data_IF_345378149838
#
_entry.id   IF_345378149838
#
_cell.length_a   1.000
_cell.length_b   1.000
_cell.length_c   1.000
_cell.angle_alpha   90.00
_cell.angle_beta   90.00
_cell.angle_gamma   90.00
#
_symmetry.space_group_name_H-M   'P 1'
#
loop_
_entity.id
_entity.type
_entity.pdbx_description
1 polymer ?
#
# COMPACT_ATOMS: atom_id res chain seq x y z
N UNK A 1 0.67 -0.28 -38.55
CA UNK A 1 -0.42 -1.32 -38.60
C UNK A 1 0.02 -1.86 -36.85
N UNK A 2 -1.26 -2.58 -36.80
CA UNK A 2 -1.10 -3.81 -35.48
C UNK A 2 -0.55 -4.76 -36.17
N UNK A 3 0.69 -5.68 -35.06
CA UNK A 3 1.35 -6.64 -35.56
C UNK A 3 0.64 -7.63 -34.96
N UNK A 4 0.61 -9.02 -35.59
CA UNK A 4 0.13 -10.36 -35.33
C UNK A 4 1.23 -10.93 -34.19
N UNK A 5 0.10 -11.13 -33.10
CA UNK A 5 0.88 -11.65 -31.92
C UNK A 5 1.38 -13.00 -31.98
N UNK A 6 2.96 -13.18 -32.49
CA UNK A 6 3.62 -14.32 -32.57
C UNK A 6 3.29 -15.57 -31.89
N UNK A 7 2.71 -15.51 -30.11
CA UNK A 7 1.59 -16.52 -29.38
C UNK A 7 0.08 -15.76 -28.61
N UNK A 8 -0.65 -16.07 -29.77
CA UNK A 8 -2.00 -15.91 -29.36
C UNK A 8 -2.43 -16.72 -28.17
N UNK A 9 -2.14 -16.36 -27.33
CA UNK A 9 -2.97 -17.67 -26.08
C UNK A 9 -2.37 -17.14 -25.00
N UNK A 10 -3.09 -18.13 -23.44
CA UNK A 10 -2.76 -17.26 -22.30
C UNK A 10 -1.46 -17.74 -21.81
N UNK A 11 -1.22 -16.58 -20.93
CA UNK A 11 0.34 -17.13 -20.56
C UNK A 11 1.24 -16.87 -19.73
N UNK A 12 2.01 -17.13 -19.05
CA UNK A 12 2.46 -17.31 -17.38
C UNK A 12 3.81 -16.05 -17.15
N UNK A 13 4.14 -15.91 -16.55
CA UNK A 13 5.08 -14.64 -16.47
C UNK A 13 5.70 -14.62 -14.80
N UNK A 14 7.08 -15.38 -14.41
CA UNK A 14 7.26 -15.64 -13.36
C UNK A 14 8.71 -14.65 -12.92
N UNK A 15 9.19 -14.33 -13.78
CA UNK A 15 10.49 -12.61 -14.06
C UNK A 15 10.11 -11.59 -14.19
N UNK A 16 9.57 -10.64 -13.69
CA UNK A 16 8.88 -9.36 -14.32
C UNK A 16 8.96 -8.38 -12.71
N UNK A 17 10.29 -7.39 -13.27
CA UNK A 17 10.34 -6.08 -11.97
C UNK A 17 9.33 -5.34 -12.31
N UNK A 18 8.44 -5.21 -11.02
CA UNK A 18 7.63 -3.94 -10.85
C UNK A 18 7.85 -2.62 -11.21
N UNK A 19 9.48 -1.89 -10.15
CA UNK A 19 9.72 -0.80 -10.32
C UNK A 19 10.14 -0.79 -12.46
N UNK A 20 10.86 -2.27 -12.77
CA UNK A 20 11.00 -2.09 -14.28
C UNK A 20 9.58 -1.79 -15.38
N UNK A 21 8.55 -1.73 -15.05
CA UNK A 21 7.34 -2.21 -15.85
C UNK A 21 6.75 -1.17 -14.91
N UNK A 22 7.10 0.67 -15.09
CA UNK A 22 5.90 1.55 -15.04
C UNK A 22 6.02 2.43 -16.34
N UNK A 23 4.61 2.80 -16.52
CA UNK A 23 4.07 3.52 -17.33
C UNK A 23 4.57 4.92 -17.74
N UNK A 24 5.48 5.48 -19.04
CA UNK A 24 5.72 6.56 -18.71
C UNK A 24 5.09 7.70 -18.53
N UNK A 25 3.71 7.85 -18.43
CA UNK A 25 2.84 8.57 -18.61
C UNK A 25 2.57 9.03 -17.17
N UNK A 26 2.77 7.62 -15.94
CA UNK A 26 2.73 7.80 -14.30
C UNK A 26 3.41 8.29 -14.38
N UNK A 27 5.09 8.37 -14.84
CA UNK A 27 6.34 8.54 -14.29
C UNK A 27 6.26 10.06 -14.33
N UNK A 28 5.84 10.67 -15.52
CA UNK A 28 5.42 11.93 -15.78
C UNK A 28 4.75 12.52 -15.02
N UNK A 29 3.71 11.61 -14.76
CA UNK A 29 2.85 12.59 -13.61
C UNK A 29 3.09 13.04 -12.18
N UNK A 30 3.57 11.81 -11.87
CA UNK A 30 4.06 11.46 -10.21
C UNK A 30 5.39 12.68 -10.71
N UNK A 31 6.73 12.90 -11.32
CA UNK A 31 7.36 13.86 -11.31
C UNK A 31 7.26 15.44 -11.28
N UNK A 32 5.82 15.33 -12.08
CA UNK A 32 5.37 17.02 -12.33
C UNK A 32 4.41 16.99 -10.65
N UNK A 33 3.94 16.30 -10.14
CA UNK A 33 3.12 16.37 -9.19
C UNK A 33 3.66 16.64 -7.98
N UNK A 34 5.05 15.88 -8.29
CA UNK A 34 5.73 16.33 -6.64
C UNK A 34 6.77 17.04 -6.75
N UNK A 35 6.81 17.71 -7.67
CA UNK A 35 8.54 19.03 -7.99
C UNK A 35 9.46 18.50 -8.60
N UNK A 36 9.82 17.04 -8.79
CA UNK A 36 11.21 16.41 -8.95
C UNK A 36 11.29 16.29 -10.10
N UNK A 37 12.08 16.61 -10.84
CA UNK A 37 12.95 16.66 -12.12
C UNK A 37 12.86 15.29 -12.73
N UNK A 38 12.80 15.15 -14.00
CA UNK A 38 12.54 14.17 -14.89
C UNK A 38 13.46 14.44 -16.14
N UNK A 39 14.02 13.63 -16.68
CA UNK A 39 15.15 14.17 -17.96
C UNK A 39 14.34 14.61 -19.21
N UNK A 40 13.00 14.35 -19.64
CA UNK A 40 12.27 14.52 -20.50
C UNK A 40 10.69 14.78 -19.90
N UNK A 41 10.50 15.87 -20.72
CA UNK A 41 9.04 16.53 -20.65
C UNK A 41 7.67 15.27 -20.87
N UNK A 42 7.93 14.84 -21.99
CA UNK A 42 7.46 13.61 -22.74
C UNK A 42 7.34 12.19 -22.43
N UNK A 43 6.26 11.50 -22.74
CA UNK A 43 6.30 10.06 -22.77
C UNK A 43 7.09 9.55 -23.52
N UNK A 44 7.39 10.25 -24.61
CA UNK A 44 8.26 9.30 -25.92
C UNK A 44 10.43 9.95 -25.23
N UNK A 45 10.25 11.15 -25.19
CA UNK A 45 11.15 11.51 -24.68
C UNK A 45 11.91 10.76 -23.34
N UNK A 46 10.70 10.29 -22.80
CA UNK A 46 11.30 10.12 -20.98
C UNK A 46 11.95 8.26 -21.81
N UNK A 47 11.12 7.21 -22.71
CA UNK A 47 11.48 6.24 -23.21
C UNK A 47 12.48 6.46 -23.81
N UNK A 48 13.40 7.46 -24.73
CA UNK A 48 14.59 7.81 -25.61
C UNK A 48 15.54 7.69 -24.49
N UNK A 49 15.33 8.30 -23.39
CA UNK A 49 16.45 8.40 -22.30
C UNK A 49 16.55 7.13 -20.87
N UNK A 50 15.29 6.63 -20.86
CA UNK A 50 15.54 5.52 -19.80
C UNK A 50 16.17 3.80 -21.03
N UNK A 51 15.11 3.49 -22.32
CA UNK A 51 15.15 2.83 -22.73
C UNK A 51 16.83 2.59 -23.74
N UNK A 52 16.67 1.32 -24.39
CA UNK A 52 17.82 0.50 -24.54
C UNK A 52 17.60 -0.16 -25.89
N UNK A 53 17.90 0.51 -27.07
CA UNK A 53 17.78 -0.30 -28.39
C UNK A 53 19.14 -1.08 -28.68
N UNK A 54 19.75 -1.03 -27.78
CA UNK A 54 22.00 -1.16 -28.15
C UNK A 54 22.33 -2.19 -26.69
N UNK A 55 22.85 -2.97 -27.14
CA UNK A 55 23.61 -3.83 -25.69
C UNK A 55 24.62 -2.79 -25.06
N UNK A 56 24.08 -2.63 -23.59
CA UNK A 56 25.37 -2.34 -22.59
C UNK A 56 25.53 -3.52 -21.44
N UNK A 57 26.43 -2.72 -20.66
CA UNK A 57 26.61 -3.75 -19.47
C UNK A 57 25.69 -3.58 -18.23
N UNK A 58 25.46 -4.77 -17.44
CA UNK A 58 24.56 -4.50 -16.35
C UNK A 58 24.62 -3.33 -15.37
N UNK A 59 25.54 -2.76 -14.99
CA UNK A 59 26.04 -1.46 -14.37
C UNK A 59 25.10 -0.75 -15.24
N UNK A 60 25.19 -0.25 -16.60
CA UNK A 60 24.81 0.56 -17.52
C UNK A 60 23.06 0.39 -17.66
N UNK A 61 22.37 -0.88 -17.45
CA UNK A 61 21.42 -1.15 -17.23
C UNK A 61 20.72 -0.45 -16.01
N UNK A 62 21.29 -1.00 -14.87
CA UNK A 62 20.92 -0.92 -13.25
C UNK A 62 20.86 0.74 -13.21
N UNK A 63 22.00 1.87 -14.10
CA UNK A 63 22.12 2.72 -13.34
C UNK A 63 20.84 3.71 -14.60
N UNK A 64 19.66 3.25 -15.25
CA UNK A 64 18.40 3.64 -15.93
C UNK A 64 17.83 3.67 -14.57
N UNK A 65 17.60 3.35 -13.62
CA UNK A 65 16.84 3.15 -12.50
C UNK A 65 16.77 4.47 -11.53
N UNK A 66 17.78 5.32 -11.85
CA UNK A 66 18.01 6.90 -11.06
C UNK A 66 17.18 7.92 -11.87
N UNK A 67 16.83 7.84 -13.17
CA UNK A 67 16.25 8.71 -13.61
C UNK A 67 14.80 9.38 -13.25
N UNK A 68 14.03 7.81 -12.63
CA UNK A 68 12.41 7.84 -12.83
C UNK A 68 11.78 6.97 -11.29
N UNK A 69 12.67 6.42 -10.71
CA UNK A 69 12.64 5.66 -9.11
C UNK A 69 12.52 6.84 -8.12
N UNK A 70 13.30 8.32 -8.56
CA UNK A 70 13.02 9.21 -7.19
C UNK A 70 11.60 9.46 -7.50
N UNK A 71 10.91 9.92 -9.14
CA UNK A 71 9.64 10.64 -8.94
C UNK A 71 8.53 9.26 -8.32
N UNK A 72 8.80 8.12 -7.74
CA UNK A 72 8.26 7.22 -7.52
C UNK A 72 7.80 6.74 -6.23
N UNK A 73 9.32 6.12 -5.52
CA UNK A 73 9.65 6.05 -4.17
C UNK A 73 9.52 7.26 -3.42
N UNK A 74 8.74 6.63 -2.01
CA UNK A 74 8.03 7.28 -1.11
C UNK A 74 6.63 7.47 -1.19
N UNK A 75 6.00 7.28 -2.15
CA UNK A 75 5.24 8.17 -2.56
C UNK A 75 3.93 7.24 -3.19
N UNK A 76 2.67 6.57 -1.80
CA UNK A 76 1.82 5.87 -1.28
C UNK A 76 1.07 5.82 -2.39
N UNK A 77 0.47 6.43 -3.27
CA UNK A 77 0.21 6.51 -4.00
C UNK A 77 0.44 5.95 -5.32
N UNK A 78 1.83 6.78 -5.53
CA UNK A 78 2.07 6.30 -6.82
C UNK A 78 2.50 4.52 -6.50
N UNK A 79 3.13 3.95 -5.99
CA UNK A 79 3.41 2.31 -5.73
C UNK A 79 2.05 2.08 -5.51
N UNK A 80 0.84 2.14 -4.85
CA UNK A 80 -0.39 1.19 -5.40
C UNK A 80 -0.45 1.57 -6.92
N UNK A 81 -1.01 2.88 -7.46
CA UNK A 81 -1.15 2.92 -8.79
C UNK A 81 -0.56 2.24 -9.66
N UNK A 82 1.38 1.57 -9.88
CA UNK A 82 1.98 1.33 -10.44
C UNK A 82 1.60 -0.02 -9.96
N UNK A 83 1.68 -0.73 -9.03
CA UNK A 83 0.88 -2.25 -9.48
C UNK A 83 -0.39 -2.53 -9.49
N UNK A 84 -1.32 -1.61 -9.51
CA UNK A 84 -2.40 -1.80 -10.32
C UNK A 84 -2.25 -1.59 -11.90
N UNK A 85 -1.51 -0.36 -12.41
CA UNK A 85 -1.52 -0.25 -14.19
C UNK A 85 -0.58 -1.61 -14.50
N UNK A 86 0.21 -1.99 -13.86
CA UNK A 86 0.95 -3.48 -14.27
C UNK A 86 0.05 -4.52 -14.56
N UNK A 87 -0.79 -4.62 -13.81
CA UNK A 87 -1.64 -5.94 -13.87
C UNK A 87 -2.76 -5.70 -14.78
N UNK A 88 -2.97 -4.39 -15.44
CA UNK A 88 -4.12 -3.93 -16.52
C UNK A 88 -3.23 -3.97 -17.58
N UNK A 89 -1.92 -3.92 -17.76
CA UNK A 89 -1.21 -4.36 -19.15
C UNK A 89 -0.30 -5.96 -19.30
N UNK A 90 -0.43 -6.28 -18.59
CA UNK A 90 -0.03 -7.97 -17.92
C UNK A 90 -1.80 -8.59 -18.77
N UNK A 91 -2.47 -8.30 -18.19
CA UNK A 91 -3.82 -8.64 -18.85
C UNK A 91 -3.87 -8.93 -20.47
N UNK A 92 -3.68 -7.19 -20.76
CA UNK A 92 -3.68 -7.08 -22.21
C UNK A 92 -2.50 -7.74 -23.31
N UNK A 93 -1.25 -8.22 -22.51
CA UNK A 93 -0.49 -8.95 -23.27
C UNK A 93 -1.13 -10.53 -23.27
N UNK A 94 -1.96 -10.74 -22.87
CA UNK A 94 -2.71 -11.78 -22.31
C UNK A 94 -2.24 -13.29 -21.28
N UNK A 95 -1.72 -12.61 -20.63
CA UNK A 95 -0.96 -13.07 -19.19
C UNK A 95 -1.69 -13.21 -17.87
N UNK A 96 -2.23 -14.72 -17.58
CA UNK A 96 -3.00 -14.75 -16.78
C UNK A 96 -2.84 -15.47 -15.51
N UNK A 97 -1.46 -15.51 -15.60
CA UNK A 97 -0.65 -15.86 -13.80
C UNK A 97 0.54 -15.05 -13.72
N UNK A 98 0.75 -14.09 -13.24
CA UNK A 98 2.19 -13.50 -13.24
C UNK A 98 2.99 -12.99 -11.76
N UNK A 99 4.12 -13.32 -11.47
CA UNK A 99 4.81 -13.32 -10.08
C UNK A 99 5.66 -12.11 -10.61
N UNK A 100 5.46 -10.96 -9.46
CA UNK A 100 6.12 -9.72 -9.83
C UNK A 100 6.59 -9.20 -8.70
N UNK A 101 8.21 -9.14 -9.45
CA UNK A 101 9.38 -8.49 -7.90
C UNK A 101 9.73 -7.45 -8.10
N UNK A 102 9.78 -6.71 -7.06
CA UNK A 102 10.56 -5.79 -6.45
C UNK A 102 11.56 -5.49 -5.24
N UNK A 103 12.18 -4.74 -4.88
CA UNK A 103 12.91 -4.15 -3.67
C UNK A 103 11.77 -3.43 -2.79
N UNK A 104 11.32 -3.62 -1.79
CA UNK A 104 10.43 -2.59 -0.89
C UNK A 104 11.59 -1.81 -0.51
N UNK A 105 12.87 -1.76 0.36
CA UNK A 105 13.73 -0.63 0.28
C UNK A 105 13.67 0.29 -0.59
N UNK A 106 14.03 0.24 -1.92
CA UNK A 106 13.99 1.18 -3.19
C UNK A 106 12.97 1.73 -3.41
N UNK A 107 11.73 1.39 -2.62
CA UNK A 107 10.59 2.40 -2.89
C UNK A 107 10.15 2.89 -1.32
N UNK A 108 10.79 2.83 -0.27
CA UNK A 108 10.88 3.33 0.48
C UNK A 108 11.20 4.52 0.83
N UNK A 109 10.46 5.52 2.05
CA UNK A 109 11.56 6.83 2.35
C UNK A 109 11.67 6.86 3.79
N UNK A 110 11.24 6.06 4.40
CA UNK A 110 11.78 5.87 5.91
C UNK A 110 12.67 5.27 6.07
N UNK A 111 13.63 5.53 7.41
CA UNK A 111 14.71 4.68 7.89
C UNK A 111 14.35 3.19 8.28
N UNK A 112 14.46 2.64 7.32
CA UNK A 112 14.04 1.00 7.24
C UNK A 112 15.54 0.19 7.78
N UNK A 113 15.62 0.56 8.84
CA UNK A 113 16.99 -0.36 9.20
C UNK A 113 17.12 -1.58 8.86
N UNK A 114 18.01 -2.45 8.50
CA UNK A 114 17.75 -3.35 8.00
C UNK A 114 17.59 -4.57 9.13
N UNK A 115 16.40 -5.67 9.38
CA UNK A 115 16.65 -6.80 9.98
C UNK A 115 17.66 -7.93 10.22
N UNK A 116 18.29 -7.94 11.37
CA UNK A 116 19.43 -8.96 11.36
C UNK A 116 19.16 -10.57 11.00
N UNK A 117 20.24 -10.62 10.20
CA UNK A 117 19.87 -12.10 9.87
C UNK A 117 19.75 -13.28 11.15
N UNK A 118 19.88 -12.75 11.86
CA UNK A 118 20.17 -13.67 13.00
C UNK A 118 19.44 -13.51 14.15
N UNK A 119 18.44 -12.47 13.87
CA UNK A 119 17.35 -12.53 15.21
C UNK A 119 16.38 -13.82 15.38
N UNK A 120 16.52 -13.51 17.08
CA UNK A 120 15.02 -14.98 17.19
C UNK A 120 13.91 -15.15 16.78
N UNK A 121 13.63 -15.95 16.19
CA UNK A 121 11.76 -16.01 15.71
C UNK A 121 10.89 -15.87 17.13
N UNK A 122 10.65 -14.44 17.21
CA UNK A 122 9.56 -14.57 18.00
C UNK A 122 8.28 -14.94 17.48
N UNK A 123 8.16 -16.39 17.29
CA UNK A 123 6.62 -16.84 18.06
C UNK A 123 6.01 -16.12 18.76
N UNK A 124 6.03 -14.96 19.47
CA UNK A 124 5.27 -14.26 20.04
C UNK A 124 4.27 -13.47 19.43
N UNK A 125 3.28 -14.36 18.67
CA UNK A 125 1.99 -14.05 18.44
C UNK A 125 1.08 -13.40 19.47
N UNK A 126 1.31 -12.14 19.49
CA UNK A 126 0.07 -11.32 20.72
C UNK A 126 -1.15 -12.04 20.83
N UNK A 127 -1.49 -12.44 21.58
CA UNK A 127 -3.15 -13.42 22.11
C UNK A 127 -4.06 -12.84 22.11
N UNK A 128 -4.20 -11.44 21.21
CA UNK A 128 -4.93 -10.26 21.62
C UNK A 128 -6.32 -10.62 20.83
N UNK A 129 -6.66 -11.18 19.78
CA UNK A 129 -7.20 -12.06 19.09
C UNK A 129 -8.10 -13.23 19.64
N UNK A 130 -9.58 -13.22 20.15
CA UNK A 130 -9.75 -14.26 21.24
C UNK A 130 -10.31 -15.63 20.10
N UNK A 131 -9.66 -16.33 19.15
CA UNK A 131 -10.13 -17.07 18.67
C UNK A 131 -9.65 -18.66 18.98
N UNK A 132 -10.17 -18.76 20.20
CA UNK A 132 -9.19 -20.40 20.75
C UNK A 132 -10.01 -21.20 20.79
N UNK A 133 -9.71 -22.06 19.39
CA UNK A 133 -10.14 -23.37 19.38
C UNK A 133 -9.48 -24.35 20.07
N UNK A 134 -9.53 -25.01 21.02
CA UNK A 134 -8.74 -25.47 21.75
C UNK A 134 -8.05 -27.02 21.55
N UNK A 135 -6.54 -26.62 21.30
CA UNK A 135 -5.58 -27.95 20.68
C UNK A 135 -4.89 -28.53 21.66
N UNK A 136 -5.60 -29.11 23.02
CA UNK A 136 -4.83 -30.05 23.78
C UNK A 136 -3.31 -30.49 23.75
N UNK A 137 -2.33 -30.17 24.16
CA UNK A 137 -1.02 -31.25 23.80
C UNK A 137 -1.08 -32.49 24.28
N UNK A 138 -0.58 -33.07 23.53
CA UNK A 138 -0.63 -34.66 24.08
C UNK A 138 0.18 -35.23 24.97
N UNK A 139 -0.31 -34.67 26.18
CA UNK A 139 0.89 -35.35 28.08
C UNK A 139 0.55 -36.39 27.94
N UNK A 140 1.83 -37.28 28.19
CA UNK A 140 1.96 -38.68 28.65
C UNK A 140 1.09 -38.86 30.22
N UNK A 141 0.43 -39.81 30.09
CA UNK A 141 -0.85 -39.51 31.37
C UNK A 141 0.52 -40.10 32.72
N UNK A 142 0.55 -39.78 33.64
CA UNK A 142 1.07 -40.48 34.93
C UNK A 142 -0.06 -41.12 35.16
N UNK A 143 0.17 -42.42 35.69
CA UNK A 143 -0.79 -43.29 36.61
C UNK A 143 -0.96 -42.52 37.89
N UNK A 144 -3.24 -42.26 37.68
CA UNK A 144 -3.11 -41.62 38.69
C UNK A 144 -3.36 -42.33 40.25
N UNK A 145 -2.90 -42.51 41.23
CA UNK A 145 -3.33 -43.01 42.36
C UNK A 145 -3.93 -41.79 43.88
N UNK A 146 -4.53 -41.92 44.39
CA UNK A 146 -4.31 -40.69 45.44
C UNK A 146 -5.82 -40.08 45.47
N UNK A 147 -6.83 -40.28 46.31
CA UNK A 147 -8.39 -39.25 46.28
C UNK A 147 -7.83 -38.14 47.24
N UNK A 148 -7.80 -37.15 47.40
CA UNK A 148 -8.06 -36.15 47.85
C UNK A 148 -9.63 -34.63 47.77
N UNK A 149 -9.49 -34.29 48.73
CA UNK A 149 -11.10 -33.18 49.20
C UNK A 149 -10.66 -31.70 49.24
N UNK A 150 -11.19 -31.24 48.61
CA UNK A 150 -11.81 -29.91 48.74
C UNK A 150 -10.46 -28.31 48.92
N UNK A 151 -10.65 -27.53 49.16
CA UNK A 151 -11.53 -26.47 49.24
C UNK A 151 -11.54 -25.40 48.24
N UNK A 152 -12.32 -24.51 48.16
CA UNK A 152 -12.58 -22.97 47.54
C UNK A 152 -12.50 -21.82 48.02
N UNK A 153 -11.81 -20.84 48.47
CA UNK A 153 -11.63 -19.73 49.09
C UNK A 153 -11.73 -18.38 48.84
N UNK A 154 -12.33 -17.29 48.56
CA UNK A 154 -12.69 -16.19 48.21
C UNK A 154 -12.38 -14.95 48.90
N UNK A 155 -11.43 -13.98 48.59
CA UNK A 155 -11.41 -12.37 48.69
C UNK A 155 -11.06 -11.81 47.45
N UNK A 156 -11.49 -10.28 47.22
CA UNK A 156 -12.06 -9.17 48.00
C UNK A 156 -11.21 -8.16 47.28
N UNK A 157 -11.71 -7.26 47.01
CA UNK A 157 -10.72 -5.84 46.82
C UNK A 157 -11.50 -4.67 47.83
N UNK A 158 -10.53 -3.64 47.69
CA UNK A 158 -11.35 -2.09 48.28
C UNK A 158 -11.04 -1.80 47.26
N UNK A 159 -11.66 0.21 47.35
CA UNK A 159 -11.66 1.10 46.45
C UNK A 159 -10.79 2.05 46.11
N UNK A 160 -10.83 3.23 45.69
CA UNK A 160 -10.07 4.17 45.47
C UNK A 160 -10.17 5.46 46.74
N UNK A 161 -10.00 6.38 46.47
CA UNK A 161 -9.73 8.10 47.62
C UNK A 161 -9.35 9.17 46.23
N UNK A 162 -10.21 10.29 46.61
CA UNK A 162 -10.40 11.69 45.49
C UNK A 162 -9.60 12.86 46.11
N UNK A 163 -9.96 13.62 45.77
CA UNK A 163 -9.35 15.46 45.46
C UNK A 163 -9.87 16.45 44.68
N UNK A 164 -10.02 17.55 45.14
CA UNK A 164 -10.77 18.90 44.19
C UNK A 164 -10.00 20.03 44.52
N UNK A 165 -9.71 20.59 43.04
CA UNK A 165 -10.77 21.71 42.67
C UNK A 165 -10.54 22.77 43.62
N UNK A 166 -10.56 24.14 43.63
CA UNK A 166 -11.10 25.14 42.14
C UNK A 166 -9.92 26.22 41.50
N UNK A 167 -10.81 27.08 40.81
CA UNK A 167 -10.87 28.17 39.97
C UNK A 167 -10.92 28.53 38.61
N UNK A 168 -11.31 29.47 37.98
CA UNK A 168 -11.97 30.84 37.73
C UNK A 168 -11.52 31.69 37.49
N UNK A 169 -11.84 32.80 36.92
CA UNK A 169 -12.88 33.21 35.72
C UNK A 169 -12.36 34.58 34.77
N UNK A 170 -12.83 34.72 33.67
CA UNK A 170 -14.26 35.20 33.34
C UNK A 170 -14.17 35.69 31.65
N UNK A 171 -15.23 35.01 30.75
CA UNK A 171 -15.95 35.50 29.73
C UNK A 171 -15.21 36.80 29.04
N UNK A 172 -15.64 36.75 27.72
CA UNK A 172 -16.50 37.92 27.28
C UNK A 172 -16.97 37.56 25.62
N UNK A 173 -17.81 38.50 24.84
CA UNK A 173 -18.62 38.52 23.94
C UNK A 173 -18.15 39.35 23.30
N UNK A 174 -18.06 39.32 21.35
CA UNK A 174 -19.07 40.05 20.70
C UNK A 174 -18.85 39.71 19.11
N UNK A 175 -20.05 40.31 18.53
CA UNK A 175 -20.33 40.13 17.32
C UNK A 175 -20.33 41.22 15.83
N UNK A 176 -19.94 41.40 14.87
CA UNK A 176 -20.96 41.90 13.83
C UNK A 176 -20.01 41.88 12.74
N UNK A 177 -20.58 41.99 10.64
CA UNK A 177 -20.13 41.96 10.08
C UNK A 177 -20.55 41.56 8.36
N UNK A 178 -21.50 41.91 8.14
CA UNK A 178 -22.18 41.17 7.34
C UNK A 178 -21.47 42.01 5.55
N UNK A 179 -21.35 41.12 5.18
CA UNK A 179 -21.62 41.40 3.45
C UNK A 179 -22.21 40.67 2.43
N UNK A 180 -22.95 41.20 2.26
CA UNK A 180 -23.44 39.98 0.97
C UNK A 180 -23.32 40.23 -0.80
N UNK A 181 -22.74 39.41 -1.79
CA UNK A 181 -22.86 39.92 -2.62
C UNK A 181 -23.24 38.97 -3.74
N UNK A 182 -24.52 39.27 -4.57
CA UNK A 182 -25.03 38.09 -5.33
C UNK A 182 -25.18 38.37 -6.39
N UNK A 183 -24.06 37.74 -7.29
CA UNK A 183 -24.44 37.48 -8.94
C UNK A 183 -24.79 36.38 -9.50
N UNK A 184 -25.83 36.67 -10.00
CA UNK A 184 -26.91 35.43 -11.46
C UNK A 184 -25.79 34.00 -11.94
N UNK A 185 -26.77 33.32 -11.63
CA UNK A 185 -27.03 32.13 -12.27
C UNK A 185 -26.87 32.16 -13.60
N UNK A 186 -26.17 31.28 -14.07
CA UNK A 186 -26.12 30.69 -15.58
C UNK A 186 -26.25 29.32 -15.49
N UNK A 187 -27.49 28.76 -16.25
CA UNK A 187 -27.67 27.31 -16.55
C UNK A 187 -27.25 27.52 -17.69
N UNK A 188 -26.27 26.44 -18.22
CA UNK A 188 -26.23 25.74 -19.09
C UNK A 188 -26.44 23.97 -19.28
N UNK A 189 -27.31 23.23 -19.96
CA UNK A 189 -27.25 22.11 -19.69
C UNK A 189 -26.71 21.34 -21.03
N UNK A 190 -25.94 20.22 -20.54
CA UNK A 190 -25.36 18.96 -21.63
C UNK A 190 -25.57 17.79 -21.25
N UNK A 191 -26.39 17.27 -22.15
CA UNK A 191 -26.94 16.19 -22.56
C UNK A 191 -25.88 14.66 -21.72
N UNK A 192 -27.06 14.12 -21.46
CA UNK A 192 -26.27 12.12 -21.10
C UNK A 192 -26.05 11.85 -22.20
N UNK A 193 -24.83 11.01 -21.90
CA UNK A 193 -24.49 9.80 -22.27
C UNK A 193 -23.34 9.40 -21.20
N UNK A 194 -22.96 8.03 -21.16
CA UNK A 194 -23.45 6.39 -21.40
C UNK A 194 -23.27 5.12 -20.30
N UNK A 195 -23.87 4.80 -19.85
CA UNK A 195 -23.92 3.75 -18.87
C UNK A 195 -22.64 2.65 -18.89
N UNK A 196 -21.66 2.59 -18.17
CA UNK A 196 -21.18 1.16 -18.19
C UNK A 196 -21.05 0.51 -16.53
N UNK A 197 -20.65 -0.75 -16.24
CA UNK A 197 -21.16 -1.24 -15.20
C UNK A 197 -19.76 -1.50 -14.32
N UNK A 198 -19.71 -1.48 -12.75
CA UNK A 198 -18.82 -1.71 -12.38
C UNK A 198 -18.11 -3.14 -11.92
N UNK A 199 -16.86 -3.78 -12.66
CA UNK A 199 -16.47 -4.85 -12.37
C UNK A 199 -16.41 -5.03 -10.65
N UNK A 200 -16.90 -6.37 -10.24
CA UNK A 200 -16.96 -6.37 -8.20
C UNK A 200 -15.63 -7.45 -8.21
N UNK A 201 -14.51 -6.99 -7.50
CA UNK A 201 -13.52 -8.14 -7.29
C UNK A 201 -14.21 -8.96 -6.10
N UNK A 202 -14.40 -10.19 -6.46
CA UNK A 202 -14.77 -11.38 -5.85
C UNK A 202 -13.22 -11.77 -5.07
N UNK A 203 -12.87 -11.09 -4.03
CA UNK A 203 -11.90 -11.53 -2.76
C UNK A 203 -12.95 -12.78 -2.04
N UNK A 204 -12.09 -13.85 -2.04
CA UNK A 204 -12.25 -14.46 -1.32
C UNK A 204 -11.45 -14.91 0.12
#
# INVERSE_FOLDING_TARGET
MAQTPAFDKPKVELHVHLDGSIKPETILYYGRRRGIALPANTAEGLLNVIGMDKPLTLPDFLAKFDYYMPAIAGCREAIKRIAYEFVEMKAKEGVVYVEVRYSPHLLANSKVEPIPWNQAELWTYSRQSGWDTATTPWKTRPFITGCGRKTCTSRSAPGPATSLVPGSRTRSMQSFGSKMTRLTTRSTQMTRSSSSPPWTLITR
#
